data_IF_209358850310
#
_entry.id   IF_209358850310
#
_cell.length_a   1.000
_cell.length_b   1.000
_cell.length_c   1.000
_cell.angle_alpha   90.00
_cell.angle_beta   90.00
_cell.angle_gamma   90.00
#
_symmetry.space_group_name_H-M   'P 1'
#
loop_
_entity.id
_entity.type
_entity.pdbx_description
1 polymer ?
#
# COMPACT_ATOMS: atom_id res chain seq x y z
N UNK A 1 -11.67 -0.61 5.69
CA UNK A 1 -11.17 -1.70 5.30
C UNK A 1 -9.59 -1.93 5.33
N UNK A 2 -9.07 -2.68 6.11
CA UNK A 2 -7.29 -2.33 6.07
C UNK A 2 -6.48 -1.84 5.35
N UNK A 3 -5.75 -0.57 5.48
CA UNK A 3 -4.72 -0.05 4.53
C UNK A 3 -4.05 -0.97 4.59
N UNK A 4 -3.06 -2.00 5.18
CA UNK A 4 -2.16 -2.82 4.79
C UNK A 4 -2.59 -3.54 3.64
N UNK A 5 -3.60 -4.36 4.00
CA UNK A 5 -4.47 -5.27 2.95
C UNK A 5 -4.43 -4.87 1.87
N UNK A 6 -4.85 -3.11 1.70
CA UNK A 6 -4.80 -2.70 0.07
C UNK A 6 -3.73 -2.35 -0.10
N UNK A 7 -2.68 -1.55 0.62
CA UNK A 7 -1.40 -2.30 0.07
C UNK A 7 -0.83 -3.52 -0.57
N UNK A 8 -0.85 -4.03 0.05
CA UNK A 8 -0.53 -5.52 -0.15
C UNK A 8 -0.89 -6.82 -1.98
N UNK A 9 -2.36 -6.00 -1.80
CA UNK A 9 -3.11 -5.96 -2.97
C UNK A 9 -2.26 -5.42 -3.97
N UNK A 10 -1.90 -3.86 -3.86
CA UNK A 10 -1.09 -2.95 -4.67
C UNK A 10 -0.27 -3.75 -5.16
N UNK A 11 0.33 -4.43 -4.28
CA UNK A 11 1.99 -4.82 -4.62
C UNK A 11 1.73 -6.00 -5.37
N UNK A 12 0.95 -6.95 -5.03
CA UNK A 12 0.35 -8.46 -5.34
C UNK A 12 0.29 -7.84 -6.83
N UNK A 13 -0.60 -7.01 -7.37
CA UNK A 13 -0.92 -6.38 -8.81
C UNK A 13 0.59 -5.70 -9.71
N UNK A 14 1.05 -5.53 -9.00
CA UNK A 14 2.60 -4.47 -9.76
C UNK A 14 3.26 -5.75 -9.92
N UNK A 15 3.10 -6.86 -9.07
CA UNK A 15 4.10 -7.66 -9.16
C UNK A 15 3.87 -9.06 -10.40
N UNK A 16 2.82 -8.89 -10.15
CA UNK A 16 1.72 -9.73 -11.36
C UNK A 16 1.42 -11.68 -10.12
N UNK A 17 1.46 -11.36 -8.91
CA UNK A 17 1.74 -12.49 -8.17
C UNK A 17 0.74 -12.97 -7.14
N UNK A 18 -0.48 -11.55 -7.58
CA UNK A 18 -1.34 -11.31 -6.65
C UNK A 18 -1.67 -12.83 -6.22
N UNK A 19 -2.81 -13.63 -7.12
CA UNK A 19 -3.52 -15.13 -7.29
C UNK A 19 -2.36 -16.10 -6.51
N UNK A 20 -1.31 -16.04 -6.76
CA UNK A 20 -0.19 -16.93 -5.84
C UNK A 20 -0.19 -16.70 -4.39
N UNK A 21 0.26 -15.20 -4.15
CA UNK A 21 -0.62 -14.60 -3.14
C UNK A 21 -2.02 -15.63 -1.96
N UNK A 22 -2.79 -15.22 -2.73
CA UNK A 22 -4.15 -15.51 -2.20
C UNK A 22 -4.33 -17.27 -2.57
N UNK A 23 -3.54 -17.75 -3.16
CA UNK A 23 -3.39 -19.88 -3.23
C UNK A 23 -2.51 -20.10 -2.23
N UNK A 24 -1.43 -19.11 -1.57
CA UNK A 24 -0.76 -19.69 -0.54
C UNK A 24 -1.53 -19.67 1.15
N UNK A 25 -2.32 -18.66 1.00
CA UNK A 25 -3.17 -18.17 2.07
C UNK A 25 -4.62 -19.61 2.29
N UNK A 26 -5.23 -19.70 0.96
CA UNK A 26 -5.97 -20.54 0.77
C UNK A 26 -5.41 -21.94 1.19
N UNK A 27 -4.41 -22.13 0.89
CA UNK A 27 -4.41 -23.48 0.68
C UNK A 27 -3.61 -23.89 2.21
N UNK A 28 -3.37 -23.42 2.76
CA UNK A 28 -2.79 -23.35 4.26
C UNK A 28 -4.02 -23.78 5.39
N UNK A 29 -4.29 -24.67 5.82
CA UNK A 29 -5.33 -25.01 6.40
C UNK A 29 -4.69 -25.25 7.78
N UNK A 30 -3.99 -25.25 8.35
CA UNK A 30 -3.99 -24.16 9.87
C UNK A 30 -4.15 -22.87 10.02
N UNK A 31 -3.90 -22.21 8.77
CA UNK A 31 -4.15 -20.43 9.02
C UNK A 31 -5.81 -20.62 8.60
N UNK A 32 -6.27 -21.06 7.58
CA UNK A 32 -7.67 -21.05 7.30
C UNK A 32 -8.33 -21.50 8.51
N UNK A 33 -8.14 -22.85 9.42
CA UNK A 33 -9.41 -23.09 10.40
C UNK A 33 -8.74 -22.57 11.45
N UNK A 34 -7.58 -21.66 11.86
CA UNK A 34 -7.61 -19.89 13.03
C UNK A 34 -8.21 -19.39 12.28
N UNK A 35 -8.20 -18.79 11.43
CA UNK A 35 -9.05 -17.54 11.68
C UNK A 35 -10.10 -17.15 10.87
N UNK A 36 -10.81 -18.30 10.36
CA UNK A 36 -11.58 -18.42 9.47
C UNK A 36 -13.08 -19.21 9.72
N UNK A 37 -13.64 -19.29 9.89
CA UNK A 37 -15.35 -20.13 10.25
C UNK A 37 -15.54 -21.26 9.26
N UNK A 38 -15.93 -22.68 9.67
CA UNK A 38 -16.07 -23.64 8.89
C UNK A 38 -17.06 -23.26 7.95
N UNK A 39 -17.87 -22.15 8.09
CA UNK A 39 -19.44 -22.08 6.85
C UNK A 39 -18.52 -20.69 6.02
N UNK A 40 -16.82 -20.46 5.62
CA UNK A 40 -16.30 -19.19 5.18
C UNK A 40 -16.09 -19.78 4.17
N UNK A 41 -16.17 -18.90 3.14
CA UNK A 41 -15.68 -18.78 1.38
C UNK A 41 -14.11 -19.77 1.33
N UNK A 42 -13.52 -18.88 2.28
CA UNK A 42 -11.99 -19.35 2.23
C UNK A 42 -12.04 -21.06 2.24
N UNK A 43 -13.04 -21.63 3.58
CA UNK A 43 -12.59 -22.79 4.05
C UNK A 43 -13.46 -23.92 2.66
N UNK A 44 -13.83 -23.38 1.25
CA UNK A 44 -14.73 -23.58 1.11
C UNK A 44 -14.01 -24.23 -0.47
N UNK A 45 -13.99 -25.02 -1.60
CA UNK A 45 -12.98 -25.20 -2.66
C UNK A 45 -13.54 -23.78 -3.18
N UNK A 46 -14.31 -23.08 -3.76
CA UNK A 46 -14.84 -21.80 -4.02
C UNK A 46 -13.50 -21.04 -4.74
N UNK A 47 -12.53 -20.43 -3.44
CA UNK A 47 -11.96 -20.04 -3.79
C UNK A 47 -10.76 -20.01 -5.11
N UNK A 48 -10.54 -20.87 -5.74
CA UNK A 48 -10.09 -21.57 -6.67
C UNK A 48 -10.56 -21.16 -8.02
N UNK A 49 -12.00 -20.86 -7.69
CA UNK A 49 -12.68 -19.99 -9.22
C UNK A 49 -11.68 -19.13 -8.98
N UNK A 50 -11.95 -17.40 -7.84
CA UNK A 50 -11.18 -16.49 -7.61
C UNK A 50 -10.20 -16.08 -8.28
N UNK A 51 -8.48 -17.74 -7.50
CA UNK A 51 -7.62 -17.78 -7.84
C UNK A 51 -7.43 -17.46 -9.94
N UNK A 52 -8.33 -18.04 -10.30
CA UNK A 52 -8.44 -18.09 -11.55
C UNK A 52 -8.41 -16.61 -12.14
N UNK A 53 -9.51 -16.17 -11.34
CA UNK A 53 -9.87 -14.91 -12.29
C UNK A 53 -8.67 -13.95 -11.69
N UNK A 54 -8.44 -13.73 -10.51
CA UNK A 54 -6.85 -13.01 -10.21
C UNK A 54 -5.91 -13.51 -11.14
N UNK A 55 -5.38 -14.71 -11.35
CA UNK A 55 -4.15 -14.96 -12.64
C UNK A 55 -4.57 -14.18 -13.93
N UNK A 56 -5.66 -13.93 -14.41
CA UNK A 56 -5.86 -13.09 -15.57
C UNK A 56 -5.47 -11.26 -14.87
N UNK A 57 -5.74 -11.09 -14.10
CA UNK A 57 -4.92 -10.03 -14.31
C UNK A 57 -3.51 -9.97 -14.42
N UNK A 58 -2.52 -11.01 -13.75
CA UNK A 58 -1.31 -10.80 -14.40
C UNK A 58 -0.88 -10.71 -15.21
N UNK A 59 -1.57 -10.65 -16.58
CA UNK A 59 -1.45 -10.55 -17.91
C UNK A 59 -1.06 -8.78 -18.32
N UNK A 60 -1.43 -7.78 -17.31
CA UNK A 60 -1.20 -6.40 -17.39
C UNK A 60 -0.16 -6.33 -16.42
N UNK A 61 0.40 -5.24 -16.69
CA UNK A 61 1.43 -4.22 -16.18
C UNK A 61 1.24 -3.19 -15.64
N UNK A 62 0.87 -3.39 -13.75
CA UNK A 62 0.65 -2.60 -13.30
C UNK A 62 1.35 -1.47 -12.40
N UNK A 63 1.31 -0.54 -12.18
CA UNK A 63 1.94 0.65 -11.61
C UNK A 63 1.62 1.65 -10.84
N UNK A 64 0.93 0.83 -9.63
CA UNK A 64 -0.03 1.40 -8.34
C UNK A 64 0.99 1.80 -7.22
N UNK A 65 0.82 3.00 -6.80
CA UNK A 65 1.47 3.52 -5.80
C UNK A 65 0.84 2.74 -4.51
N UNK A 66 1.56 1.48 -3.52
CA UNK A 66 0.85 1.16 -2.17
C UNK A 66 1.10 2.06 -1.47
N UNK A 67 1.81 3.32 -1.07
CA UNK A 67 1.11 4.47 0.01
C UNK A 67 0.35 5.20 -0.18
N UNK A 68 -0.04 5.35 -1.19
CA UNK A 68 -1.85 6.25 -1.69
C UNK A 68 -2.09 6.47 -0.79
N UNK A 69 -2.62 5.79 0.07
CA UNK A 69 -3.38 6.03 0.99
C UNK A 69 -3.10 6.27 2.09
N UNK A 70 -1.70 6.15 2.41
CA UNK A 70 -0.87 6.29 3.64
C UNK A 70 -1.22 7.79 3.73
N UNK A 71 -0.98 8.56 5.30
CA UNK A 71 -1.07 10.00 5.57
C UNK A 71 0.35 10.63 4.69
N UNK A 72 0.12 11.57 4.42
CA UNK A 72 1.44 11.97 3.38
C UNK A 72 1.75 12.53 4.97
N UNK A 73 3.53 12.02 5.08
CA UNK A 73 4.36 12.33 6.23
C UNK A 73 4.10 14.26 5.51
N UNK A 74 4.32 14.83 6.72
CA UNK A 74 3.76 16.18 5.99
C UNK A 74 5.53 16.07 7.04
N UNK A 75 6.75 16.60 6.10
CA UNK A 75 7.93 16.70 6.22
C UNK A 75 8.23 17.85 6.70
N UNK A 76 8.66 17.99 8.05
CA UNK A 76 8.86 19.33 8.58
C UNK A 76 9.35 20.17 7.91
N UNK A 77 8.38 21.11 7.38
CA UNK A 77 8.69 22.44 6.70
C UNK A 77 10.66 22.58 7.13
N UNK A 78 11.42 22.43 6.78
CA UNK A 78 12.68 22.30 7.16
C UNK A 78 12.70 24.30 6.99
N UNK A 79 12.60 24.91 7.70
CA UNK A 79 13.35 26.16 8.18
C UNK A 79 14.29 26.32 7.47
N UNK A 80 14.45 27.15 6.21
CA UNK A 80 15.96 27.73 5.69
C UNK A 80 16.53 28.11 6.72
N UNK A 81 17.46 26.80 6.75
CA UNK A 81 19.06 27.05 7.25
C UNK A 81 19.38 28.41 7.75
N UNK A 82 19.45 28.68 8.94
CA UNK A 82 19.61 30.49 9.32
C UNK A 82 20.13 31.61 8.71
N UNK A 83 21.68 30.82 8.10
CA UNK A 83 22.21 31.36 7.32
C UNK A 83 21.71 32.14 5.88
N UNK A 84 20.46 31.25 5.82
CA UNK A 84 19.67 31.58 4.43
C UNK A 84 18.93 32.98 4.54
N UNK A 85 18.43 32.51 5.97
CA UNK A 85 17.13 33.02 6.25
C UNK A 85 18.12 34.66 7.01
N UNK A 86 19.02 34.77 7.60
CA UNK A 86 20.14 35.71 7.78
C UNK A 86 20.29 37.26 6.54
N UNK A 87 20.41 36.00 5.21
CA UNK A 87 20.99 36.54 4.15
C UNK A 87 19.68 37.06 3.32
N UNK A 88 18.44 36.68 3.83
CA UNK A 88 17.54 37.44 3.06
C UNK A 88 16.85 38.24 3.39
N UNK A 89 16.58 38.58 4.98
CA UNK A 89 16.68 39.18 5.81
C UNK A 89 18.13 40.64 5.72
N UNK A 90 18.91 40.70 5.60
CA UNK A 90 20.19 41.42 5.46
C UNK A 90 19.77 41.71 3.97
N UNK A 91 19.98 41.20 3.50
CA UNK A 91 19.65 41.93 1.60
C UNK A 91 17.90 42.80 1.09
N UNK A 92 17.36 42.33 2.50
CA UNK A 92 16.11 43.04 2.20
C UNK A 92 15.19 42.44 1.08
N UNK A 93 15.09 41.51 0.98
CA UNK A 93 15.01 40.24 -0.24
C UNK A 93 13.10 39.63 0.22
N UNK A 94 12.74 39.85 1.71
CA UNK A 94 11.92 39.69 2.44
C UNK A 94 11.77 40.47 3.91
N UNK A 95 10.69 41.19 3.91
CA UNK A 95 10.32 41.72 5.19
C UNK A 95 9.10 40.95 5.81
N UNK A 96 9.92 40.33 6.99
CA UNK A 96 8.45 39.47 7.79
C UNK A 96 8.22 40.42 9.18
N UNK A 97 7.32 41.20 8.80
CA UNK A 97 6.97 41.82 10.00
C UNK A 97 5.78 41.03 10.46
N UNK A 98 5.92 40.50 11.67
CA UNK A 98 5.07 39.56 12.22
C UNK A 98 4.13 39.89 13.29
#
# INVERSE_FOLDING_TARGET
>A
MDVKLRSLVCIGLNEQVLHLWFEVLCSCIPVVQKWYHPWSFINSPGWVQIKCELRLLAQFAFNLNPEWELPVKKEPSQPLKEGVRDMLVKHHLFSWDL
#
